data_IF_809034887259
#
_entry.id   IF_809034887259
#
_cell.length_a   1.000
_cell.length_b   1.000
_cell.length_c   1.000
_cell.angle_alpha   90.00
_cell.angle_beta   90.00
_cell.angle_gamma   90.00
#
_symmetry.space_group_name_H-M   'P 1'
#
loop_
_entity.id
_entity.type
_entity.pdbx_description
1 polymer ?
#
# COMPACT_ATOMS: atom_id res chain seq x y z
N UNK A 1 -20.52 -33.02 3.42
CA UNK A 1 -20.76 -32.05 4.27
C UNK A 1 -19.62 -30.91 3.48
N UNK A 2 -19.88 -29.99 2.82
CA UNK A 2 -19.26 -28.81 2.60
C UNK A 2 -19.19 -27.79 3.54
N UNK A 3 -18.22 -27.85 3.88
CA UNK A 3 -18.16 -26.95 5.33
C UNK A 3 -18.44 -25.62 4.60
N UNK A 4 -19.66 -25.29 5.14
CA UNK A 4 -20.15 -23.60 4.87
C UNK A 4 -19.12 -22.77 5.59
N UNK A 5 -18.23 -22.11 4.76
CA UNK A 5 -17.04 -21.35 5.20
C UNK A 5 -18.04 -19.92 5.47
N UNK A 6 -18.19 -19.33 6.43
CA UNK A 6 -19.06 -18.23 6.98
C UNK A 6 -17.45 -17.26 6.83
N UNK A 7 -17.69 -16.81 5.42
CA UNK A 7 -16.48 -15.91 5.31
C UNK A 7 -16.84 -14.31 6.07
N UNK A 8 -16.03 -14.12 6.99
CA UNK A 8 -16.53 -12.96 7.75
C UNK A 8 -15.92 -11.74 6.89
N UNK A 9 -16.75 -11.13 6.21
CA UNK A 9 -16.34 -9.83 5.10
C UNK A 9 -16.66 -9.34 5.79
N UNK A 10 -15.32 -8.43 6.33
CA UNK A 10 -15.30 -7.11 7.05
C UNK A 10 -14.78 -6.26 5.85
N UNK A 11 -16.14 -5.13 5.66
CA UNK A 11 -16.27 -4.22 5.13
C UNK A 11 -15.55 -2.71 5.64
N UNK A 12 -14.70 -2.63 4.53
CA UNK A 12 -14.11 -1.38 5.35
C UNK A 12 -14.05 -0.24 4.01
N UNK A 13 -14.25 1.03 4.83
CA UNK A 13 -14.92 1.99 3.92
C UNK A 13 -13.34 3.37 3.60
N UNK A 14 -13.10 3.39 2.87
CA UNK A 14 -11.83 4.15 2.19
C UNK A 14 -12.00 4.91 1.51
N UNK A 15 -12.41 6.45 2.33
CA UNK A 15 -13.10 7.46 2.04
C UNK A 15 -11.47 8.37 1.49
N UNK A 16 -10.67 8.34 2.08
CA UNK A 16 -9.62 9.62 1.78
C UNK A 16 -7.57 9.05 0.84
N UNK A 17 -8.19 7.61 0.35
CA UNK A 17 -7.41 7.11 -0.80
C UNK A 17 -8.26 6.89 -1.80
N UNK A 18 -6.83 7.26 -2.92
CA UNK A 18 -7.95 6.83 -4.27
C UNK A 18 -7.41 5.78 -4.74
N UNK A 19 -8.58 5.68 -5.32
CA UNK A 19 -8.44 4.16 -6.27
C UNK A 19 -7.58 3.53 -6.49
N UNK A 20 -6.59 4.02 -6.81
CA UNK A 20 -5.32 3.95 -8.00
C UNK A 20 -4.23 3.39 -6.88
N UNK A 21 -4.14 4.13 -5.77
CA UNK A 21 -3.31 3.57 -4.28
C UNK A 21 -3.73 2.48 -3.96
N UNK A 22 -4.85 2.65 -3.57
CA UNK A 22 -5.27 1.02 -3.46
C UNK A 22 -5.07 -0.01 -3.92
N UNK A 23 -5.49 0.13 -5.13
CA UNK A 23 -4.69 -1.34 -6.22
C UNK A 23 -3.05 -1.17 -6.48
N UNK A 24 -2.55 -0.12 -6.30
CA UNK A 24 -0.65 -0.02 -6.02
C UNK A 24 -0.54 -1.11 -4.50
N UNK A 25 -0.98 -0.28 -3.55
CA UNK A 25 -1.16 -1.36 -2.38
C UNK A 25 -1.03 -2.61 -2.21
N UNK A 26 -2.49 -2.90 -3.02
CA UNK A 26 -3.12 -4.88 -2.85
C UNK A 26 -1.69 -5.20 -4.39
N UNK A 27 -1.30 -4.83 -5.41
CA UNK A 27 -0.49 -5.17 -5.78
C UNK A 27 0.79 -5.74 -5.38
N UNK A 28 1.11 -4.62 -4.50
CA UNK A 28 2.60 -4.71 -3.77
C UNK A 28 2.49 -5.84 -2.78
N UNK A 29 1.40 -6.06 -1.98
CA UNK A 29 0.76 -6.60 -0.74
C UNK A 29 1.38 -8.50 -1.79
N UNK A 30 0.57 -8.69 -2.89
CA UNK A 30 0.18 -10.02 -3.14
C UNK A 30 1.78 -10.22 -4.26
N UNK A 31 2.44 -9.13 -4.69
CA UNK A 31 3.91 -9.45 -5.62
C UNK A 31 5.55 -8.92 -5.19
N UNK A 32 5.28 -8.50 -3.86
CA UNK A 32 6.11 -7.65 -2.91
C UNK A 32 6.82 -6.79 -3.73
N UNK A 33 6.31 -5.87 -4.33
CA UNK A 33 6.72 -5.28 -4.88
C UNK A 33 5.19 -4.52 -6.13
N UNK A 34 5.78 -3.05 -6.76
CA UNK A 34 4.47 -2.36 -8.07
C UNK A 34 5.75 -1.05 -8.05
N UNK A 35 5.39 -1.38 -9.26
CA UNK A 35 6.09 -0.16 -10.19
C UNK A 35 4.63 1.52 -10.19
N UNK A 36 5.14 2.23 -10.30
CA UNK A 36 4.08 3.09 -10.39
C UNK A 36 4.90 4.89 -11.21
N UNK A 37 4.19 5.01 -11.64
CA UNK A 37 4.75 7.15 -12.16
C UNK A 37 5.23 7.92 -11.18
N UNK A 38 6.21 8.45 -11.32
CA UNK A 38 7.07 9.39 -10.21
C UNK A 38 6.09 9.87 -9.53
N UNK A 39 5.17 10.96 -9.59
CA UNK A 39 4.12 11.49 -9.54
C UNK A 39 3.12 10.90 -8.43
N UNK A 40 2.55 9.53 -8.21
CA UNK A 40 2.05 8.96 -7.76
C UNK A 40 2.69 8.18 -6.63
N UNK A 41 3.94 8.45 -6.74
CA UNK A 41 5.15 7.90 -5.29
C UNK A 41 4.27 8.53 -4.06
N UNK A 42 4.31 10.13 -4.07
CA UNK A 42 3.86 10.49 -3.00
C UNK A 42 2.92 10.15 -2.52
N UNK A 43 1.81 10.07 -3.00
CA UNK A 43 0.14 9.88 -2.96
C UNK A 43 0.34 7.79 -2.31
N UNK A 44 1.56 7.17 -3.07
CA UNK A 44 0.82 5.86 -2.47
C UNK A 44 1.57 5.79 -1.13
N UNK A 45 2.58 6.37 -0.91
CA UNK A 45 3.39 6.26 0.29
C UNK A 45 2.61 6.86 1.52
N UNK A 46 2.02 8.05 1.17
CA UNK A 46 0.61 8.48 2.19
C UNK A 46 -0.33 7.58 2.75
N UNK A 47 -0.65 6.94 1.33
CA UNK A 47 -1.71 5.74 1.58
C UNK A 47 -1.08 4.84 2.56
N UNK A 48 0.04 4.13 2.26
CA UNK A 48 0.44 3.08 2.82
C UNK A 48 0.77 3.58 4.25
N UNK A 49 1.13 4.70 4.74
CA UNK A 49 1.39 5.16 5.96
C UNK A 49 -0.18 5.33 6.66
N UNK A 50 -0.80 6.23 6.13
CA UNK A 50 -2.50 5.43 6.52
C UNK A 50 -3.04 4.51 7.31
N UNK A 51 -2.66 3.45 6.28
CA UNK A 51 -3.07 2.20 5.93
C UNK A 51 -1.97 1.39 6.98
N UNK A 52 -1.00 1.63 7.47
CA UNK A 52 -0.03 1.00 8.39
C UNK A 52 0.50 -0.16 7.16
N UNK A 53 1.38 -0.26 5.88
CA UNK A 53 1.53 -1.24 5.23
C UNK A 53 3.04 -0.97 5.37
N UNK A 54 3.63 -1.83 6.32
CA UNK A 54 5.10 -2.76 6.46
C UNK A 54 5.66 -2.65 4.94
N UNK A 55 6.81 -2.63 5.10
CA UNK A 55 7.82 -2.10 4.18
C UNK A 55 7.25 -0.94 2.91
N UNK A 56 6.20 -0.64 2.90
CA UNK A 56 6.22 0.57 1.66
C UNK A 56 6.60 1.66 3.11
N UNK A 57 6.56 1.98 3.82
CA UNK A 57 6.43 2.95 5.24
C UNK A 57 7.55 3.23 5.55
N UNK A 58 8.15 1.95 5.29
CA UNK A 58 10.15 2.26 5.54
C UNK A 58 10.72 2.82 4.18
N UNK A 59 10.55 2.92 3.11
CA UNK A 59 10.72 3.24 1.88
C UNK A 59 10.66 5.03 2.08
N UNK A 60 9.48 5.29 2.76
CA UNK A 60 9.44 6.95 3.25
C UNK A 60 10.41 7.02 3.86
N UNK A 61 10.78 6.58 5.11
CA UNK A 61 11.76 6.40 6.06
C UNK A 61 13.20 6.56 5.15
N UNK A 62 13.28 5.80 4.64
CA UNK A 62 14.83 5.35 4.21
C UNK A 62 14.92 6.37 2.92
N UNK A 63 14.47 7.58 2.04
CA UNK A 63 14.68 8.23 1.35
C UNK A 63 15.42 9.37 1.67
N UNK A 64 15.16 9.54 3.16
CA UNK A 64 15.68 10.98 3.82
C UNK A 64 17.66 10.64 3.95
N UNK A 65 17.79 9.41 3.76
CA UNK A 65 18.95 8.88 4.27
C UNK A 65 19.40 8.25 2.78
N UNK A 66 18.91 7.65 1.87
CA UNK A 66 19.57 7.56 0.21
C UNK A 66 19.45 8.44 -0.56
N UNK A 67 18.91 10.00 -0.31
CA UNK A 67 19.29 11.47 -1.45
C UNK A 67 20.45 11.95 -0.68
N UNK A 68 21.37 10.86 0.18
CA UNK A 68 22.77 11.43 -0.20
C UNK A 68 23.68 10.57 -0.46
N UNK A 69 23.27 9.37 -1.43
CA UNK A 69 23.79 8.81 -2.11
C UNK A 69 23.34 8.13 -3.43
N UNK A 70 24.00 9.27 -3.97
CA UNK A 70 24.25 9.17 -5.81
C UNK A 70 23.85 10.53 -6.37
#
# INVERSE_FOLDING_TARGET
>A
LLSQVTEDYSTIILSDISPRDIQSIIQFMYHGEVRVPVEDISSLLEAARLLKISGLIDVSAGLYGLIYCY
#
